data_IF_767567963622
#
_entry.id   IF_767567963622
#
_cell.length_a   1.000
_cell.length_b   1.000
_cell.length_c   1.000
_cell.angle_alpha   90.00
_cell.angle_beta   90.00
_cell.angle_gamma   90.00
#
_symmetry.space_group_name_H-M   'P 1'
#
loop_
_entity.id
_entity.type
_entity.pdbx_description
1 polymer ?
#
# COMPACT_ATOMS: atom_id res chain seq x y z
N UNK A 1 -59.22 -34.17 8.36
CA UNK A 1 -58.81 -33.76 9.64
C UNK A 1 -56.86 -34.27 9.23
N UNK A 2 -56.69 -34.90 8.93
CA UNK A 2 -55.18 -36.13 9.04
C UNK A 2 -54.38 -34.82 8.81
N UNK A 3 -54.46 -34.38 6.82
CA UNK A 3 -53.82 -33.36 6.59
C UNK A 3 -53.37 -31.89 6.82
N UNK A 4 -54.29 -31.63 7.26
CA UNK A 4 -53.98 -30.34 7.88
C UNK A 4 -53.09 -29.68 9.25
N UNK A 5 -53.14 -31.19 10.45
CA UNK A 5 -52.10 -31.31 10.83
C UNK A 5 -50.41 -31.73 10.55
N UNK A 6 -50.39 -31.85 9.38
CA UNK A 6 -48.83 -32.41 8.76
C UNK A 6 -48.47 -30.79 8.17
N UNK A 7 -49.70 -29.98 7.78
CA UNK A 7 -49.05 -28.52 7.29
C UNK A 7 -48.63 -27.64 8.33
N UNK A 8 -49.47 -27.54 9.94
CA UNK A 8 -48.86 -26.88 10.76
C UNK A 8 -48.06 -27.48 11.42
N UNK A 9 -47.29 -28.54 11.73
CA UNK A 9 -46.18 -28.85 11.91
C UNK A 9 -45.16 -28.82 10.90
N UNK A 10 -44.97 -28.56 9.68
CA UNK A 10 -44.46 -28.34 9.12
C UNK A 10 -44.28 -26.65 9.05
N UNK A 11 -45.07 -25.98 8.74
CA UNK A 11 -44.97 -24.60 9.38
C UNK A 11 -44.02 -23.77 10.49
N UNK A 12 -44.74 -24.90 11.47
CA UNK A 12 -43.79 -24.38 12.90
C UNK A 12 -42.11 -24.72 12.69
N UNK A 13 -42.10 -25.60 11.95
CA UNK A 13 -40.53 -26.11 12.01
C UNK A 13 -39.38 -24.75 11.03
N UNK A 14 -40.18 -23.92 10.39
CA UNK A 14 -39.44 -22.87 9.50
C UNK A 14 -39.20 -21.78 10.54
N UNK A 15 -39.70 -21.36 11.37
CA UNK A 15 -39.27 -20.29 12.36
C UNK A 15 -38.57 -20.33 13.68
N UNK A 16 -37.04 -20.54 13.34
CA UNK A 16 -36.54 -19.95 14.03
C UNK A 16 -34.74 -20.41 13.75
N UNK A 17 -34.12 -19.75 13.00
CA UNK A 17 -32.69 -19.21 12.58
C UNK A 17 -32.26 -18.32 13.24
N UNK A 18 -32.23 -17.66 14.66
CA UNK A 18 -31.52 -16.24 14.95
C UNK A 18 -30.16 -16.73 15.02
N UNK A 19 -29.56 -16.30 13.74
CA UNK A 19 -28.15 -16.13 13.86
C UNK A 19 -27.57 -15.15 15.09
N UNK A 20 -27.57 -15.66 16.47
CA UNK A 20 -26.91 -14.91 17.00
C UNK A 20 -25.20 -14.40 17.15
N UNK A 21 -24.92 -13.63 16.30
CA UNK A 21 -23.48 -13.32 16.08
C UNK A 21 -22.94 -12.55 17.11
N UNK A 22 -23.02 -12.72 18.69
CA UNK A 22 -22.59 -12.46 20.05
C UNK A 22 -20.84 -12.51 19.98
N UNK A 23 -20.69 -13.23 18.86
CA UNK A 23 -19.27 -13.24 18.73
C UNK A 23 -18.18 -12.37 17.65
N UNK A 24 -18.90 -11.42 17.75
CA UNK A 24 -18.49 -10.55 16.47
C UNK A 24 -18.32 -8.96 17.24
N UNK A 25 -19.41 -8.64 18.37
CA UNK A 25 -19.58 -7.66 19.22
C UNK A 25 -17.85 -8.04 20.01
N UNK A 26 -17.89 -9.56 20.68
CA UNK A 26 -16.66 -9.29 21.43
C UNK A 26 -15.42 -9.34 21.21
N UNK A 27 -15.15 -8.99 19.55
CA UNK A 27 -13.68 -8.90 19.12
C UNK A 27 -13.45 -7.95 18.41
N UNK A 28 -14.34 -6.98 18.17
CA UNK A 28 -14.25 -5.64 17.68
C UNK A 28 -14.89 -4.33 18.79
N UNK A 29 -15.50 -4.64 20.25
CA UNK A 29 -15.76 -3.69 20.82
C UNK A 29 -14.47 -4.14 22.29
N UNK A 30 -13.87 -3.56 22.18
CA UNK A 30 -12.58 -2.92 22.98
C UNK A 30 -13.04 -2.88 24.44
N UNK A 31 -11.91 -3.53 25.08
CA UNK A 31 -12.11 -2.88 26.84
C UNK A 31 -11.92 -3.55 28.16
N UNK A 32 -10.72 -4.64 28.16
CA UNK A 32 -10.39 -4.89 29.41
C UNK A 32 -11.07 -6.13 29.92
N UNK A 33 -9.74 -7.13 30.38
CA UNK A 33 -9.72 -7.78 31.68
C UNK A 33 -10.02 -9.72 31.43
N UNK A 34 -8.17 -9.71 31.40
CA UNK A 34 -8.24 -11.35 32.48
C UNK A 34 -8.76 -12.64 31.51
N UNK A 35 -7.50 -13.38 31.17
CA UNK A 35 -7.97 -14.88 30.40
C UNK A 35 -6.81 -15.45 30.04
N UNK A 36 -6.08 -16.12 30.54
CA UNK A 36 -4.08 -16.65 29.81
C UNK A 36 -4.46 -17.19 28.64
N UNK A 37 -3.97 -16.55 27.78
CA UNK A 37 -3.25 -17.65 26.41
C UNK A 37 -2.48 -16.69 25.95
N UNK A 38 -1.41 -17.30 25.90
CA UNK A 38 -0.01 -16.49 25.44
C UNK A 38 -0.15 -17.68 23.74
N UNK A 39 -0.79 -16.87 23.31
CA UNK A 39 -0.94 -17.07 21.88
C UNK A 39 0.01 -15.72 20.93
N UNK A 40 1.62 -16.35 21.30
CA UNK A 40 2.43 -15.24 20.34
C UNK A 40 2.20 -15.85 18.92
N UNK A 41 1.40 -14.44 18.75
CA UNK A 41 1.07 -14.19 17.47
C UNK A 41 2.66 -13.89 16.70
N UNK A 42 3.44 -14.16 15.94
CA UNK A 42 4.02 -14.43 14.90
C UNK A 42 3.25 -13.55 13.99
N UNK A 43 3.80 -11.83 14.27
CA UNK A 43 3.57 -11.06 12.92
C UNK A 43 4.40 -11.46 12.08
N UNK A 44 3.51 -12.52 11.37
CA UNK A 44 4.12 -12.51 9.73
C UNK A 44 3.64 -11.21 9.06
N UNK A 45 5.04 -11.19 8.61
CA UNK A 45 4.81 -9.84 7.92
C UNK A 45 4.39 -9.63 7.01
N UNK A 46 2.87 -8.72 7.19
CA UNK A 46 2.79 -8.83 5.81
C UNK A 46 2.99 -7.37 4.89
N UNK A 47 3.30 -8.16 3.43
CA UNK A 47 3.49 -7.04 2.06
C UNK A 47 2.91 -5.59 2.32
N UNK A 48 3.59 -4.75 1.52
CA UNK A 48 3.46 -3.24 1.49
C UNK A 48 2.04 -3.63 0.80
N UNK A 49 1.02 -2.70 0.72
CA UNK A 49 -0.29 -3.02 0.04
C UNK A 49 -0.20 -2.18 -1.39
N UNK A 50 -0.67 -2.47 -2.38
CA UNK A 50 -0.74 -2.81 -3.77
C UNK A 50 -0.86 -1.67 -4.47
N UNK A 51 -1.61 -1.01 -3.54
CA UNK A 51 -2.27 0.86 -3.87
C UNK A 51 -1.87 1.87 -3.56
N UNK A 52 -2.23 2.93 -3.71
CA UNK A 52 -1.12 3.98 -3.77
C UNK A 52 -2.09 4.93 -2.52
N UNK A 53 -3.09 4.46 -1.67
CA UNK A 53 -3.44 4.98 -0.85
C UNK A 53 -2.73 5.53 0.49
N UNK A 54 -1.41 4.83 0.84
CA UNK A 54 -0.66 5.27 1.84
C UNK A 54 0.11 6.46 1.00
N UNK A 55 0.39 6.24 -0.19
CA UNK A 55 1.67 7.18 -0.36
C UNK A 55 0.50 8.43 -0.65
N UNK A 56 -0.66 8.38 -1.55
CA UNK A 56 -1.50 9.66 -1.68
C UNK A 56 -2.18 10.55 -0.08
N UNK A 57 -1.99 9.38 1.32
CA UNK A 57 -2.09 10.38 2.53
C UNK A 57 -0.48 10.81 2.70
N UNK A 58 0.02 10.59 2.44
CA UNK A 58 1.80 11.21 2.86
C UNK A 58 1.75 12.33 2.31
N UNK A 59 2.13 12.24 0.61
CA UNK A 59 1.23 13.58 -0.01
C UNK A 59 0.60 14.33 0.16
N UNK A 60 -0.64 14.27 1.06
CA UNK A 60 -1.88 14.77 1.27
C UNK A 60 -1.03 15.84 2.63
N UNK A 61 -0.36 15.34 2.96
CA UNK A 61 -0.24 15.86 4.30
C UNK A 61 1.50 16.78 4.16
N UNK A 62 1.81 16.91 3.21
CA UNK A 62 3.41 17.20 2.80
C UNK A 62 3.08 18.50 2.53
N UNK A 63 3.42 19.94 3.34
CA UNK A 63 3.07 21.49 3.01
C UNK A 63 4.57 21.19 1.66
N UNK A 64 4.13 22.41 0.72
CA UNK A 64 5.26 22.64 -0.24
C UNK A 64 4.46 23.95 -0.50
N UNK A 65 5.14 25.51 -0.59
CA UNK A 65 4.69 26.35 -1.80
C UNK A 65 5.10 26.21 -2.76
N UNK A 66 6.32 25.56 -3.25
CA UNK A 66 6.75 25.43 -4.86
C UNK A 66 6.25 23.97 -5.49
N UNK A 67 7.58 23.39 -5.55
CA UNK A 67 7.47 21.74 -6.29
C UNK A 67 7.50 21.20 -5.63
N UNK A 68 6.59 20.40 -5.18
CA UNK A 68 6.73 18.89 -4.40
C UNK A 68 6.90 17.86 -5.23
N UNK A 69 8.27 16.87 -4.70
CA UNK A 69 9.07 16.13 -5.46
C UNK A 69 7.70 14.83 -5.22
N UNK A 70 7.36 13.98 -6.40
CA UNK A 70 6.68 12.80 -6.01
C UNK A 70 7.21 11.89 -5.32
N UNK A 71 8.35 11.51 -5.77
CA UNK A 71 9.60 9.98 -5.31
C UNK A 71 9.63 10.25 -4.12
N UNK A 72 10.01 11.78 -3.44
CA UNK A 72 10.43 11.63 -1.73
C UNK A 72 10.34 12.80 -1.55
N UNK A 73 9.04 13.71 -1.33
CA UNK A 73 7.94 14.60 -0.87
C UNK A 73 8.72 15.63 -0.42
N UNK A 74 10.40 15.59 -1.29
CA UNK A 74 10.99 17.22 -0.79
C UNK A 74 10.36 18.41 -1.57
N UNK A 75 10.36 19.16 -0.76
CA UNK A 75 9.87 20.58 -1.21
C UNK A 75 11.09 21.17 -1.86
N UNK A 76 11.01 21.74 -3.29
CA UNK A 76 12.40 22.13 -4.29
C UNK A 76 12.05 23.32 -4.90
N UNK A 77 12.74 24.00 -5.70
CA UNK A 77 11.92 25.14 -6.87
C UNK A 77 11.61 24.57 -8.35
N UNK A 78 12.27 23.60 -8.69
CA UNK A 78 11.98 22.88 -10.09
C UNK A 78 12.07 21.52 -9.73
N UNK A 79 11.45 20.81 -10.96
CA UNK A 79 11.42 19.53 -10.97
C UNK A 79 12.70 18.69 -11.21
N UNK A 80 13.92 19.55 -11.69
CA UNK A 80 14.79 18.50 -11.86
C UNK A 80 15.86 19.02 -10.80
N UNK A 81 15.47 19.75 -9.62
CA UNK A 81 15.80 19.57 -7.99
C UNK A 81 15.49 18.70 -7.39
N UNK A 82 14.58 17.89 -7.47
CA UNK A 82 14.05 16.82 -6.81
C UNK A 82 15.09 15.75 -6.44
N UNK A 83 15.39 15.37 -5.04
CA UNK A 83 16.42 14.16 -5.14
C UNK A 83 15.63 12.69 -5.80
N UNK A 84 16.82 11.30 -5.54
CA UNK A 84 16.63 10.42 -6.03
C UNK A 84 15.89 10.13 -4.87
N UNK A 85 15.31 9.03 -4.51
CA UNK A 85 14.69 8.44 -3.56
C UNK A 85 15.85 7.20 -2.54
N UNK A 86 16.97 7.03 -3.21
CA UNK A 86 17.92 6.48 -2.77
C UNK A 86 19.34 6.75 -3.36
N UNK A 87 19.46 7.86 -2.88
CA UNK A 87 20.87 8.27 -3.24
C UNK A 87 22.41 7.60 -3.02
N UNK A 88 22.24 6.63 -2.00
CA UNK A 88 23.32 5.68 -2.09
C UNK A 88 23.43 4.49 -3.79
N UNK A 89 22.32 4.51 -3.93
CA UNK A 89 22.19 3.35 -5.15
C UNK A 89 21.72 3.82 -6.37
N UNK A 90 21.36 5.27 -6.29
CA UNK A 90 21.21 5.77 -7.87
C UNK A 90 21.63 6.99 -8.22
N UNK A 91 22.17 7.07 -9.71
CA UNK A 91 22.12 8.22 -9.84
C UNK A 91 21.47 9.22 -10.47
N UNK A 92 21.35 10.33 -10.40
CA UNK A 92 20.02 10.76 -11.48
C UNK A 92 21.03 11.92 -12.30
N UNK A 93 20.02 11.34 -13.40
CA UNK A 93 20.14 12.30 -14.97
C UNK A 93 19.20 13.06 -15.50
N UNK A 94 19.28 13.85 -15.30
CA UNK A 94 18.84 15.53 -15.92
C UNK A 94 18.73 15.00 -17.46
N UNK A 95 17.38 14.73 -17.78
CA UNK A 95 16.47 14.80 -19.16
C UNK A 95 16.29 15.99 -19.84
N UNK A 96 16.12 16.43 -20.88
CA UNK A 96 16.20 17.65 -22.02
C UNK A 96 14.21 17.87 -20.96
N UNK A 97 14.05 18.80 -21.29
CA UNK A 97 12.55 19.55 -20.75
C UNK A 97 12.55 19.82 -19.56
N UNK A 98 13.91 19.46 -18.27
CA UNK A 98 14.15 19.89 -16.80
C UNK A 98 13.65 18.90 -16.20
N UNK A 99 13.27 17.68 -17.00
CA UNK A 99 12.72 16.26 -16.63
C UNK A 99 14.17 15.60 -15.61
N UNK A 100 14.08 14.91 -14.73
CA UNK A 100 15.10 14.19 -13.70
C UNK A 100 14.90 12.55 -13.89
N UNK A 101 15.97 11.38 -14.18
CA UNK A 101 15.82 10.27 -13.77
C UNK A 101 16.41 9.70 -13.16
N UNK A 102 15.93 8.79 -12.18
CA UNK A 102 16.73 8.40 -10.90
C UNK A 102 17.01 6.62 -11.91
N UNK A 103 18.40 6.52 -12.02
CA UNK A 103 18.92 5.25 -12.21
C UNK A 103 20.20 4.63 -11.45
N UNK A 104 19.32 3.11 -11.39
CA UNK A 104 20.23 2.00 -10.42
C UNK A 104 21.82 2.26 -10.57
N UNK A 105 22.86 2.79 -10.02
CA UNK A 105 24.00 2.44 -10.13
C UNK A 105 24.67 1.00 -9.95
N UNK A 106 23.44 0.20 -9.75
CA UNK A 106 24.22 -1.26 -9.77
C UNK A 106 24.19 -2.10 -11.08
N UNK A 107 24.67 -1.49 -12.34
CA UNK A 107 25.07 -2.05 -13.64
C UNK A 107 26.48 -2.89 -13.80
N UNK A 108 26.66 -3.72 -14.48
CA UNK A 108 27.33 -4.47 -14.32
C UNK A 108 28.96 -3.80 -14.32
N UNK A 109 29.17 -3.09 -14.69
CA UNK A 109 29.98 -1.84 -14.99
C UNK A 109 30.22 -0.48 -14.31
N UNK A 110 30.83 0.31 -13.93
CA UNK A 110 31.13 2.02 -13.10
C UNK A 110 30.68 2.27 -14.39
N UNK A 111 29.79 3.32 -14.64
CA UNK A 111 29.45 4.26 -15.72
C UNK A 111 28.84 3.55 -16.81
N UNK A 112 28.29 2.43 -16.30
CA UNK A 112 26.92 1.62 -17.70
C UNK A 112 25.93 2.27 -17.73
N UNK A 113 25.26 2.34 -16.55
CA UNK A 113 24.37 3.17 -16.42
C UNK A 113 24.11 4.97 -16.91
N UNK A 114 25.19 5.74 -17.10
CA UNK A 114 25.92 7.28 -18.03
C UNK A 114 25.44 6.78 -19.11
N UNK A 115 26.22 5.92 -19.46
CA UNK A 115 26.68 5.14 -21.19
C UNK A 115 24.99 4.53 -21.25
N UNK A 116 23.98 4.22 -20.79
CA UNK A 116 22.70 3.56 -21.47
C UNK A 116 22.02 4.55 -21.46
N UNK A 117 22.00 5.54 -20.62
CA UNK A 117 21.14 6.65 -20.32
C UNK A 117 21.71 7.69 -21.56
N UNK A 118 22.52 8.11 -22.18
CA UNK A 118 23.16 8.48 -23.03
C UNK A 118 22.63 8.24 -25.16
N UNK A 119 23.08 6.83 -24.61
CA UNK A 119 21.81 6.07 -25.76
C UNK A 119 20.66 6.02 -26.09
N UNK A 120 19.90 5.88 -24.98
CA UNK A 120 18.42 6.11 -24.70
C UNK A 120 18.22 7.87 -25.68
N UNK A 121 18.76 8.65 -25.20
CA UNK A 121 19.07 9.87 -25.52
C UNK A 121 19.08 9.95 -27.07
N UNK A 122 19.97 9.41 -27.39
CA UNK A 122 20.00 8.90 -29.17
C UNK A 122 18.86 8.21 -30.05
N UNK A 123 18.70 7.55 -28.93
CA UNK A 123 17.47 6.53 -29.90
C UNK A 123 18.12 4.83 -30.59
N UNK A 124 19.51 5.18 -29.54
CA UNK A 124 20.79 3.84 -30.15
C UNK A 124 20.30 2.82 -28.39
N UNK A 125 19.21 2.76 -27.67
CA UNK A 125 19.31 1.49 -27.05
C UNK A 125 18.86 0.11 -27.72
#
# INVERSE_FOLDING_TARGET
MRQGFLFSLLFALMGSVSAQFNFFEQMFGGGGGGGGGQHHHQQQQQNAPSDSAYYRSQVDRAYCSNYLCPDTLACVHFPHHCPCPWPSHEDKFELGEGQRICVSKGGFKAGEAARKVELARKGLL
#
